data_IF_940346533573
#
_entry.id   IF_940346533573
#
_cell.length_a   1.000
_cell.length_b   1.000
_cell.length_c   1.000
_cell.angle_alpha   90.00
_cell.angle_beta   90.00
_cell.angle_gamma   90.00
#
_symmetry.space_group_name_H-M   'P 1'
#
loop_
_entity.id
_entity.type
_entity.pdbx_description
1 polymer ?
2 branched ?
3 branched ?
4 non-polymer ?
5 non-polymer ?
6 non-polymer ?
7 non-polymer ?
8 non-polymer ?
9 water ?
#
# COMPACT_ATOMS: atom_id res chain seq x y z
N UNK A 1 20.06 -5.82 15.83
CA UNK A 1 20.91 -6.93 16.32
C UNK A 1 20.19 -8.29 16.38
N UNK A 2 18.98 -8.35 16.93
CA UNK A 2 18.15 -9.58 16.79
C UNK A 2 17.03 -9.39 15.71
N UNK A 3 16.60 -10.46 15.04
CA UNK A 3 15.45 -10.41 14.12
C UNK A 3 14.20 -10.04 14.90
N UNK A 4 13.35 -9.18 14.33
CA UNK A 4 12.14 -8.86 15.03
C UNK A 4 11.11 -9.99 15.00
N UNK A 5 10.38 -10.15 16.11
CA UNK A 5 9.29 -11.12 16.15
C UNK A 5 7.99 -10.42 16.44
N UNK A 6 6.93 -10.84 15.78
CA UNK A 6 5.62 -10.23 15.92
C UNK A 6 4.97 -10.73 17.19
N UNK A 7 5.35 -10.16 18.34
CA UNK A 7 4.95 -10.78 19.63
C UNK A 7 3.77 -10.06 20.25
N UNK A 8 3.35 -8.90 19.72
CA UNK A 8 2.24 -8.12 20.29
C UNK A 8 0.94 -8.24 19.45
N UNK A 9 -0.20 -7.90 20.06
CA UNK A 9 -1.44 -7.73 19.32
C UNK A 9 -1.58 -6.26 18.94
N UNK A 10 -2.62 -5.92 18.15
CA UNK A 10 -2.99 -4.54 17.78
C UNK A 10 -3.49 -3.73 19.01
N UNK A 11 -3.14 -2.46 19.14
CA UNK A 11 -3.77 -1.64 20.18
C UNK A 11 -5.22 -1.44 19.76
N UNK A 12 -6.01 -1.06 20.74
CA UNK A 12 -7.39 -0.71 20.52
C UNK A 12 -7.42 0.55 19.70
N UNK A 13 -8.20 0.52 18.62
CA UNK A 13 -8.29 1.64 17.71
C UNK A 13 -9.60 2.41 18.02
N UNK A 14 -9.49 3.58 18.65
CA UNK A 14 -10.71 4.38 18.92
C UNK A 14 -10.83 5.62 18.06
N UNK A 15 -9.70 6.04 17.43
CA UNK A 15 -9.68 7.05 16.36
C UNK A 15 -8.30 7.03 15.72
N UNK A 16 -8.02 8.02 14.86
CA UNK A 16 -6.74 8.11 14.19
C UNK A 16 -6.20 9.51 14.43
N UNK A 17 -4.90 9.57 14.76
CA UNK A 17 -4.22 10.86 14.96
C UNK A 17 -3.30 11.10 13.78
N UNK A 18 -3.03 12.38 13.48
CA UNK A 18 -2.14 12.69 12.41
C UNK A 18 -0.67 12.20 12.75
N UNK A 19 -0.02 11.55 11.77
CA UNK A 19 1.35 11.03 11.92
C UNK A 19 2.41 11.77 11.05
N UNK A 20 2.14 11.88 9.75
CA UNK A 20 3.06 12.52 8.82
C UNK A 20 2.29 13.10 7.65
N UNK A 21 2.82 14.17 7.05
CA UNK A 21 2.24 14.80 5.87
C UNK A 21 3.38 15.54 5.21
N UNK A 22 3.59 15.30 3.91
CA UNK A 22 4.74 16.00 3.30
C UNK A 22 4.45 17.23 2.48
N UNK A 23 3.19 17.52 2.13
CA UNK A 23 2.88 18.72 1.36
C UNK A 23 3.73 18.85 0.10
N UNK A 24 4.02 17.75 -0.55
CA UNK A 24 5.06 17.75 -1.57
C UNK A 24 4.68 18.58 -2.79
N UNK A 25 3.40 18.58 -3.18
CA UNK A 25 3.06 19.21 -4.50
C UNK A 25 3.07 20.73 -4.25
N UNK A 26 2.56 21.15 -3.09
CA UNK A 26 2.64 22.56 -2.64
C UNK A 26 4.06 23.02 -2.64
N UNK A 27 4.93 22.26 -1.98
CA UNK A 27 6.34 22.75 -1.82
C UNK A 27 7.05 22.74 -3.17
N UNK A 28 6.75 21.70 -3.97
CA UNK A 28 7.44 21.42 -5.21
C UNK A 28 7.07 22.35 -6.33
N UNK A 29 5.99 23.11 -6.13
CA UNK A 29 5.62 24.22 -7.05
C UNK A 29 6.78 25.16 -7.27
N UNK A 30 7.65 25.29 -6.25
CA UNK A 30 8.81 26.15 -6.45
C UNK A 30 10.12 25.63 -5.79
N UNK A 31 10.35 24.32 -5.75
CA UNK A 31 11.57 23.80 -5.20
C UNK A 31 11.77 22.43 -5.85
N UNK A 32 12.94 21.77 -5.63
CA UNK A 32 13.33 20.66 -6.47
C UNK A 32 12.81 19.34 -5.99
N UNK A 33 11.51 19.15 -6.19
CA UNK A 33 10.81 18.03 -5.61
C UNK A 33 10.61 17.01 -6.74
N UNK A 34 10.95 15.74 -6.48
CA UNK A 34 10.84 14.68 -7.52
C UNK A 34 9.36 14.35 -7.75
N UNK A 35 9.03 14.01 -8.98
CA UNK A 35 7.69 13.51 -9.32
C UNK A 35 7.66 12.06 -8.81
N UNK A 36 6.57 11.71 -8.16
CA UNK A 36 6.43 10.34 -7.61
C UNK A 36 5.05 9.77 -7.84
N UNK A 37 4.88 8.51 -7.47
CA UNK A 37 3.57 7.93 -7.21
C UNK A 37 3.82 6.63 -6.50
N UNK A 38 2.74 6.00 -6.08
CA UNK A 38 2.84 4.74 -5.33
C UNK A 38 3.67 4.88 -4.05
N UNK A 39 3.34 5.87 -3.18
CA UNK A 39 4.15 6.07 -1.97
C UNK A 39 3.80 5.05 -0.87
N UNK A 40 4.62 4.98 0.16
CA UNK A 40 4.23 4.24 1.40
C UNK A 40 5.14 4.68 2.49
N UNK A 41 5.06 4.03 3.64
CA UNK A 41 5.83 4.40 4.82
C UNK A 41 6.38 3.09 5.37
N UNK A 42 7.60 3.12 5.93
CA UNK A 42 8.16 1.93 6.53
C UNK A 42 9.17 2.30 7.60
N UNK A 43 9.19 1.54 8.69
CA UNK A 43 10.08 1.83 9.79
C UNK A 43 11.22 0.89 9.87
N UNK A 44 12.35 1.47 10.32
CA UNK A 44 13.52 0.78 10.79
C UNK A 44 13.49 0.84 12.31
N UNK A 45 14.42 0.15 12.99
CA UNK A 45 14.39 0.26 14.47
C UNK A 45 14.63 1.66 15.01
N UNK A 46 15.24 2.56 14.26
CA UNK A 46 15.60 3.88 14.80
C UNK A 46 14.95 5.05 14.03
N UNK A 47 14.12 4.76 13.04
CA UNK A 47 13.67 5.80 12.10
C UNK A 47 12.52 5.27 11.23
N UNK A 48 11.50 6.09 11.04
CA UNK A 48 10.49 5.78 10.05
C UNK A 48 10.67 6.75 8.89
N UNK A 49 10.46 6.24 7.67
CA UNK A 49 10.69 7.05 6.46
C UNK A 49 9.53 6.90 5.47
N UNK A 50 9.42 7.89 4.58
CA UNK A 50 8.55 7.86 3.42
C UNK A 50 9.29 7.15 2.28
N UNK A 51 8.52 6.43 1.45
CA UNK A 51 9.01 5.63 0.33
C UNK A 51 8.08 6.01 -0.86
N UNK A 52 8.60 6.00 -2.09
CA UNK A 52 7.76 6.07 -3.26
C UNK A 52 8.54 5.71 -4.48
N UNK A 53 7.84 5.49 -5.57
CA UNK A 53 8.46 5.38 -6.89
C UNK A 53 8.64 6.72 -7.56
N UNK A 54 9.89 7.17 -7.60
CA UNK A 54 10.29 8.34 -8.34
C UNK A 54 10.00 8.16 -9.86
N UNK A 55 9.84 9.25 -10.59
CA UNK A 55 9.70 9.18 -12.05
C UNK A 55 10.94 9.81 -12.66
N UNK A 56 11.96 10.07 -11.85
CA UNK A 56 13.24 10.46 -12.41
C UNK A 56 13.19 11.83 -13.08
N UNK A 57 12.46 12.78 -12.49
CA UNK A 57 12.33 14.16 -12.95
C UNK A 57 11.73 14.96 -11.81
N UNK A 58 11.95 16.28 -11.78
CA UNK A 58 11.23 17.15 -10.83
C UNK A 58 9.85 17.51 -11.39
N UNK A 59 8.95 18.07 -10.59
CA UNK A 59 7.57 18.40 -11.03
C UNK A 59 7.58 19.60 -11.98
N UNK A 60 8.34 20.64 -11.63
CA UNK A 60 8.51 21.79 -12.49
C UNK A 60 9.44 21.50 -13.65
N UNK A 61 10.20 20.41 -13.63
CA UNK A 61 11.03 20.08 -14.78
C UNK A 61 10.18 19.75 -16.01
N UNK A 62 10.67 20.12 -17.18
CA UNK A 62 9.97 19.73 -18.44
C UNK A 62 9.75 18.22 -18.61
N UNK A 63 10.67 17.36 -18.07
CA UNK A 63 10.49 15.86 -18.10
C UNK A 63 9.33 15.32 -17.28
N UNK A 64 8.64 16.17 -16.51
CA UNK A 64 7.43 15.69 -15.81
C UNK A 64 6.27 15.45 -16.83
N UNK A 65 6.37 16.02 -18.01
CA UNK A 65 5.42 15.79 -19.05
C UNK A 65 5.42 14.30 -19.44
N UNK A 66 4.29 13.61 -19.20
CA UNK A 66 4.17 12.19 -19.53
C UNK A 66 4.24 11.26 -18.30
N UNK A 67 4.33 11.84 -17.10
CA UNK A 67 4.50 11.02 -15.88
C UNK A 67 3.23 10.33 -15.44
N UNK A 68 2.13 10.49 -16.22
CA UNK A 68 0.94 9.60 -16.07
C UNK A 68 1.31 8.11 -16.32
N UNK A 69 2.35 7.82 -17.11
CA UNK A 69 2.74 6.44 -17.39
C UNK A 69 3.36 5.79 -16.17
N UNK A 70 3.04 4.51 -15.95
CA UNK A 70 3.45 3.81 -14.76
C UNK A 70 4.85 3.22 -14.83
N UNK A 71 5.33 2.85 -16.01
CA UNK A 71 6.53 2.02 -16.11
C UNK A 71 7.47 2.60 -17.12
N UNK A 72 8.64 2.99 -16.67
CA UNK A 72 9.68 3.54 -17.51
C UNK A 72 11.02 3.18 -16.86
N UNK A 73 12.11 3.45 -17.60
CA UNK A 73 13.46 3.17 -17.17
C UNK A 73 13.95 4.24 -16.19
N UNK A 74 13.11 5.26 -15.94
CA UNK A 74 13.52 6.45 -15.18
C UNK A 74 12.95 6.36 -13.75
N UNK A 75 12.30 5.23 -13.42
CA UNK A 75 11.69 5.10 -12.10
C UNK A 75 12.63 4.38 -11.13
N UNK A 76 12.46 4.64 -9.82
CA UNK A 76 13.29 4.00 -8.77
C UNK A 76 12.52 4.10 -7.45
N UNK A 77 12.64 3.08 -6.60
CA UNK A 77 12.16 3.16 -5.23
C UNK A 77 13.08 4.17 -4.49
N UNK A 78 12.54 5.25 -3.94
CA UNK A 78 13.34 6.18 -3.13
C UNK A 78 12.77 6.23 -1.72
N UNK A 79 13.59 6.64 -0.76
CA UNK A 79 13.06 6.93 0.53
C UNK A 79 13.65 8.26 1.00
N UNK A 80 12.97 8.87 1.96
CA UNK A 80 13.33 10.19 2.44
C UNK A 80 12.79 10.40 3.88
N UNK A 81 13.30 11.37 4.64
CA UNK A 81 12.80 11.52 6.04
C UNK A 81 11.32 11.87 6.20
N UNK A 82 10.72 11.26 7.21
CA UNK A 82 9.29 11.38 7.51
C UNK A 82 8.82 12.84 7.37
N UNK A 83 7.81 13.02 6.55
CA UNK A 83 7.13 14.34 6.39
C UNK A 83 7.96 15.41 5.70
N UNK A 84 9.17 15.09 5.27
CA UNK A 84 9.86 15.91 4.24
C UNK A 84 9.26 15.59 2.90
N UNK A 85 9.48 16.44 1.86
CA UNK A 85 9.07 16.08 0.50
C UNK A 85 10.22 15.25 -0.18
N UNK A 86 9.91 14.41 -1.19
CA UNK A 86 10.96 13.67 -1.88
C UNK A 86 11.74 14.60 -2.79
N UNK A 87 12.84 15.18 -2.32
CA UNK A 87 13.56 16.15 -3.15
C UNK A 87 14.75 15.43 -3.83
N UNK A 88 15.28 16.08 -4.83
CA UNK A 88 16.46 15.64 -5.49
C UNK A 88 17.64 15.49 -4.48
N UNK A 89 17.73 16.37 -3.48
CA UNK A 89 18.88 16.46 -2.63
C UNK A 89 18.78 15.62 -1.33
N UNK A 90 17.59 15.15 -0.94
CA UNK A 90 17.40 14.42 0.35
C UNK A 90 16.81 12.97 0.17
N UNK A 91 16.59 12.57 -1.08
CA UNK A 91 16.06 11.24 -1.42
C UNK A 91 17.16 10.18 -1.62
N UNK A 92 17.01 9.04 -0.99
CA UNK A 92 17.97 7.96 -1.14
C UNK A 92 17.35 6.95 -2.06
N UNK A 93 18.11 6.51 -3.06
CA UNK A 93 17.58 5.48 -3.97
C UNK A 93 17.82 4.10 -3.33
N UNK A 94 16.72 3.35 -3.10
CA UNK A 94 16.76 1.97 -2.64
C UNK A 94 17.14 0.95 -3.73
N UNK A 95 16.57 1.13 -4.92
CA UNK A 95 16.76 0.18 -6.05
C UNK A 95 16.01 0.74 -7.27
N UNK A 96 16.27 0.19 -8.46
CA UNK A 96 15.78 0.73 -9.74
C UNK A 96 14.62 -0.12 -10.20
N UNK A 97 13.53 0.53 -10.60
CA UNK A 97 12.35 -0.20 -11.04
C UNK A 97 11.06 0.59 -10.87
N UNK A 98 9.96 -0.08 -11.25
CA UNK A 98 8.62 0.53 -11.36
C UNK A 98 7.54 -0.20 -10.57
N UNK A 99 7.96 -1.12 -9.68
CA UNK A 99 7.07 -1.78 -8.72
C UNK A 99 7.97 -2.22 -7.59
N UNK A 100 7.51 -2.07 -6.34
CA UNK A 100 8.39 -2.32 -5.20
C UNK A 100 7.70 -2.75 -3.92
N UNK A 101 8.52 -3.28 -3.03
CA UNK A 101 8.17 -3.39 -1.63
C UNK A 101 9.46 -3.25 -0.83
N UNK A 102 9.37 -3.10 0.50
CA UNK A 102 10.55 -2.91 1.38
C UNK A 102 10.15 -3.19 2.85
N UNK A 103 11.02 -3.78 3.67
CA UNK A 103 10.74 -3.98 5.10
C UNK A 103 12.06 -4.30 5.74
N UNK A 104 12.11 -3.98 7.02
CA UNK A 104 13.29 -4.14 7.86
C UNK A 104 12.95 -5.36 8.73
N UNK A 105 13.90 -6.30 8.82
CA UNK A 105 13.69 -7.54 9.61
C UNK A 105 14.17 -7.46 11.06
N UNK A 106 14.58 -6.28 11.50
CA UNK A 106 15.15 -6.09 12.86
C UNK A 106 16.67 -5.94 12.82
N UNK A 107 17.32 -6.59 11.84
CA UNK A 107 18.79 -6.47 11.71
C UNK A 107 19.08 -5.54 10.56
N UNK A 108 18.39 -5.69 9.43
CA UNK A 108 18.62 -4.75 8.31
C UNK A 108 17.41 -4.76 7.34
N UNK A 109 17.50 -3.98 6.27
CA UNK A 109 16.39 -3.76 5.34
C UNK A 109 16.49 -4.57 4.07
N UNK A 110 15.36 -5.20 3.72
CA UNK A 110 15.19 -5.81 2.39
C UNK A 110 14.34 -4.88 1.52
N UNK A 111 14.78 -4.59 0.28
CA UNK A 111 14.00 -3.80 -0.64
C UNK A 111 13.94 -4.55 -1.95
N UNK A 112 12.81 -4.47 -2.63
CA UNK A 112 12.63 -5.27 -3.87
C UNK A 112 12.10 -4.31 -4.95
N UNK A 113 12.81 -4.22 -6.09
CA UNK A 113 12.29 -3.48 -7.25
C UNK A 113 12.22 -4.37 -8.44
N UNK A 114 11.15 -4.18 -9.21
CA UNK A 114 10.96 -4.90 -10.44
C UNK A 114 11.11 -3.89 -11.58
N UNK A 115 11.84 -4.28 -12.63
CA UNK A 115 11.99 -3.43 -13.85
C UNK A 115 11.90 -4.31 -15.11
N UNK A 116 11.92 -3.71 -16.32
CA UNK A 116 11.91 -4.51 -17.55
C UNK A 116 10.73 -4.15 -18.43
N UNK A 117 10.76 -4.64 -19.69
CA UNK A 117 9.53 -4.44 -20.51
C UNK A 117 8.41 -5.34 -19.95
N UNK A 118 7.19 -5.11 -20.38
CA UNK A 118 6.04 -5.88 -19.90
C UNK A 118 6.18 -7.38 -19.98
N UNK A 119 6.86 -7.88 -21.02
CA UNK A 119 6.96 -9.29 -21.30
C UNK A 119 8.20 -9.98 -20.80
N UNK A 120 9.04 -9.25 -20.06
CA UNK A 120 10.37 -9.72 -19.71
C UNK A 120 10.89 -9.02 -18.43
N UNK A 121 10.00 -8.79 -17.45
CA UNK A 121 10.36 -8.11 -16.22
C UNK A 121 11.13 -9.01 -15.26
N UNK A 122 11.85 -8.41 -14.30
CA UNK A 122 12.56 -9.17 -13.25
C UNK A 122 12.59 -8.38 -11.91
N UNK A 123 12.43 -9.12 -10.81
CA UNK A 123 12.62 -8.62 -9.48
C UNK A 123 14.11 -8.75 -9.05
N UNK A 124 14.69 -7.67 -8.52
CA UNK A 124 15.99 -7.76 -7.81
C UNK A 124 15.74 -7.52 -6.33
N UNK A 125 16.19 -8.45 -5.51
CA UNK A 125 15.98 -8.43 -4.06
C UNK A 125 17.27 -7.97 -3.44
N UNK A 126 17.21 -6.81 -2.81
CA UNK A 126 18.32 -6.15 -2.13
C UNK A 126 18.18 -6.41 -0.66
N UNK A 127 19.29 -6.62 0.03
CA UNK A 127 19.31 -6.88 1.46
C UNK A 127 20.58 -6.23 2.03
N UNK A 128 20.46 -5.42 3.09
CA UNK A 128 21.65 -4.66 3.58
C UNK A 128 22.30 -3.80 2.48
N UNK A 129 21.44 -3.25 1.62
CA UNK A 129 21.74 -2.36 0.48
C UNK A 129 22.70 -2.98 -0.55
N UNK A 130 22.61 -4.29 -0.71
CA UNK A 130 23.28 -5.03 -1.79
C UNK A 130 22.29 -5.99 -2.46
N UNK A 131 22.39 -6.14 -3.82
CA UNK A 131 21.50 -7.09 -4.52
C UNK A 131 21.94 -8.50 -4.16
N UNK A 132 20.96 -9.36 -3.85
CA UNK A 132 21.26 -10.73 -3.38
C UNK A 132 20.57 -11.79 -4.28
N UNK A 133 19.33 -11.59 -4.69
CA UNK A 133 18.56 -12.59 -5.41
C UNK A 133 17.83 -11.90 -6.54
N UNK A 134 17.64 -12.62 -7.63
CA UNK A 134 16.89 -12.09 -8.77
C UNK A 134 15.86 -13.15 -9.17
N UNK A 135 14.66 -12.70 -9.54
CA UNK A 135 13.55 -13.56 -9.96
C UNK A 135 12.99 -13.08 -11.31
N UNK A 136 13.04 -13.96 -12.32
CA UNK A 136 12.56 -13.60 -13.66
C UNK A 136 11.06 -13.72 -13.74
N UNK A 137 10.46 -12.93 -14.62
CA UNK A 137 9.00 -13.02 -14.91
C UNK A 137 8.63 -14.54 -15.15
N UNK A 138 7.52 -15.03 -14.56
CA UNK A 138 7.01 -16.38 -14.85
C UNK A 138 5.80 -16.40 -15.77
N UNK A 139 5.12 -15.27 -15.97
CA UNK A 139 3.94 -15.27 -16.88
C UNK A 139 4.11 -14.23 -17.98
N UNK A 140 5.29 -13.59 -18.06
CA UNK A 140 5.61 -12.62 -19.16
C UNK A 140 4.55 -11.51 -19.32
N UNK A 141 3.94 -11.09 -18.20
CA UNK A 141 2.94 -10.01 -18.23
C UNK A 141 2.97 -9.14 -16.95
N UNK A 142 3.87 -8.14 -16.92
CA UNK A 142 4.05 -7.17 -15.85
C UNK A 142 4.12 -7.86 -14.47
N UNK A 143 5.17 -8.63 -14.22
CA UNK A 143 5.59 -8.96 -12.82
C UNK A 143 5.51 -7.71 -11.91
N UNK A 144 4.75 -7.81 -10.83
CA UNK A 144 4.44 -6.66 -9.97
C UNK A 144 4.23 -7.14 -8.53
N UNK A 145 4.36 -6.22 -7.57
CA UNK A 145 4.32 -6.59 -6.16
C UNK A 145 3.49 -5.57 -5.40
N UNK A 146 3.72 -5.47 -4.10
CA UNK A 146 2.85 -4.81 -3.14
C UNK A 146 2.67 -3.29 -3.26
N UNK A 147 3.74 -2.55 -3.56
CA UNK A 147 3.72 -1.05 -3.49
C UNK A 147 3.44 -0.54 -2.09
N UNK A 148 3.70 -1.39 -1.06
CA UNK A 148 3.74 -0.94 0.33
C UNK A 148 4.62 -1.91 1.13
N UNK A 149 4.87 -1.63 2.41
CA UNK A 149 5.90 -2.41 3.10
C UNK A 149 5.50 -3.89 3.29
N UNK A 150 6.49 -4.77 3.27
CA UNK A 150 6.34 -6.16 3.67
C UNK A 150 6.50 -6.19 5.21
N UNK A 151 6.31 -7.36 5.79
CA UNK A 151 6.41 -7.56 7.22
C UNK A 151 7.32 -8.77 7.50
N UNK A 152 8.16 -8.69 8.52
CA UNK A 152 9.07 -9.84 8.80
C UNK A 152 8.75 -10.45 10.16
N UNK A 153 9.01 -11.74 10.29
CA UNK A 153 8.94 -12.40 11.59
C UNK A 153 10.09 -13.43 11.72
N UNK A 154 10.96 -13.23 12.71
CA UNK A 154 12.16 -14.04 12.92
C UNK A 154 12.98 -14.18 11.63
N UNK A 155 13.17 -13.09 10.91
CA UNK A 155 13.98 -13.13 9.72
C UNK A 155 13.19 -13.51 8.49
N UNK A 156 11.98 -14.09 8.66
CA UNK A 156 11.19 -14.50 7.47
C UNK A 156 10.29 -13.34 7.03
N UNK A 157 10.52 -12.83 5.81
CA UNK A 157 9.72 -11.73 5.22
C UNK A 157 8.95 -12.20 3.98
N UNK A 158 7.66 -12.61 4.13
CA UNK A 158 6.86 -12.99 2.94
C UNK A 158 6.52 -11.77 2.10
N UNK A 159 6.45 -12.01 0.79
CA UNK A 159 6.18 -10.97 -0.17
C UNK A 159 5.24 -11.53 -1.25
N UNK A 160 4.16 -10.80 -1.56
CA UNK A 160 3.19 -11.25 -2.59
C UNK A 160 3.56 -10.58 -3.91
N UNK A 161 3.69 -11.39 -4.98
CA UNK A 161 3.95 -10.99 -6.35
C UNK A 161 2.78 -11.51 -7.20
N UNK A 162 2.51 -10.82 -8.30
CA UNK A 162 1.53 -11.30 -9.25
C UNK A 162 2.16 -11.09 -10.61
N UNK A 163 1.97 -12.06 -11.50
CA UNK A 163 2.44 -11.93 -12.88
C UNK A 163 1.30 -12.50 -13.72
N UNK A 164 0.87 -11.78 -14.76
CA UNK A 164 -0.27 -12.24 -15.58
C UNK A 164 -1.23 -11.13 -15.75
N UNK A 165 -2.43 -11.45 -16.21
CA UNK A 165 -3.40 -10.45 -16.66
C UNK A 165 -3.92 -9.60 -15.50
N UNK A 166 -4.21 -8.32 -15.77
CA UNK A 166 -4.97 -7.45 -14.86
C UNK A 166 -6.50 -7.61 -14.92
N UNK A 167 -6.96 -8.33 -15.94
CA UNK A 167 -8.38 -8.39 -16.27
C UNK A 167 -8.89 -9.86 -16.51
N UNK A 168 -8.42 -10.82 -15.72
CA UNK A 168 -8.61 -12.26 -15.97
C UNK A 168 -7.69 -12.98 -15.00
N UNK A 169 -7.78 -14.32 -14.90
CA UNK A 169 -6.86 -15.04 -13.98
C UNK A 169 -5.34 -14.69 -14.17
N UNK A 170 -4.60 -14.59 -13.07
CA UNK A 170 -3.19 -14.28 -13.12
C UNK A 170 -2.41 -15.28 -12.23
N UNK A 171 -1.08 -15.23 -12.22
CA UNK A 171 -0.31 -16.15 -11.37
C UNK A 171 0.32 -15.41 -10.20
N UNK A 172 -0.22 -15.67 -9.02
CA UNK A 172 0.21 -15.00 -7.81
C UNK A 172 0.99 -15.99 -7.03
N UNK A 173 2.09 -15.50 -6.49
CA UNK A 173 3.01 -16.32 -5.73
C UNK A 173 3.40 -15.57 -4.45
N UNK A 174 3.64 -16.34 -3.39
CA UNK A 174 4.08 -15.79 -2.12
C UNK A 174 5.49 -16.34 -1.93
N UNK A 175 6.46 -15.44 -1.98
CA UNK A 175 7.83 -15.77 -1.69
C UNK A 175 8.14 -15.54 -0.22
N UNK A 176 8.89 -16.44 0.37
CA UNK A 176 9.29 -16.34 1.76
C UNK A 176 10.81 -16.10 1.75
N UNK A 177 11.21 -14.86 2.01
CA UNK A 177 12.62 -14.47 2.02
C UNK A 177 13.25 -14.47 3.39
N UNK A 178 14.56 -14.71 3.44
CA UNK A 178 15.33 -14.52 4.71
C UNK A 178 16.72 -14.07 4.32
N UNK A 179 17.11 -12.85 4.74
CA UNK A 179 18.43 -12.32 4.34
C UNK A 179 18.51 -12.17 2.82
N UNK A 180 17.35 -11.90 2.22
CA UNK A 180 17.26 -11.77 0.78
C UNK A 180 17.32 -13.05 -0.02
N UNK A 181 17.43 -14.19 0.65
CA UNK A 181 17.49 -15.48 -0.04
C UNK A 181 16.06 -16.10 -0.04
N UNK A 182 15.70 -16.85 -1.09
CA UNK A 182 14.37 -17.46 -1.11
C UNK A 182 14.37 -18.74 -0.25
N UNK A 183 13.58 -18.80 0.82
CA UNK A 183 13.44 -20.04 1.58
C UNK A 183 12.42 -20.95 0.90
N UNK A 184 11.41 -20.34 0.29
CA UNK A 184 10.28 -21.14 -0.23
C UNK A 184 9.41 -20.21 -1.03
N UNK A 185 8.70 -20.74 -2.01
CA UNK A 185 7.60 -19.97 -2.54
C UNK A 185 6.37 -20.90 -2.75
N UNK A 186 5.18 -20.32 -2.74
CA UNK A 186 3.93 -21.05 -2.93
C UNK A 186 3.07 -20.30 -3.99
N UNK A 187 2.34 -21.05 -4.81
CA UNK A 187 1.27 -20.40 -5.59
C UNK A 187 0.09 -19.98 -4.68
N UNK A 188 -0.63 -18.92 -5.04
CA UNK A 188 -1.80 -18.47 -4.25
C UNK A 188 -2.76 -19.61 -3.98
N UNK A 189 -3.30 -19.63 -2.77
CA UNK A 189 -4.30 -20.64 -2.32
C UNK A 189 -5.52 -19.94 -1.78
N UNK A 190 -6.50 -20.74 -1.35
CA UNK A 190 -7.78 -20.23 -0.79
C UNK A 190 -8.67 -19.67 -1.92
N UNK A 191 -9.58 -18.72 -1.60
CA UNK A 191 -10.71 -18.42 -2.50
C UNK A 191 -10.59 -17.06 -3.17
N UNK A 192 -9.54 -16.26 -2.86
CA UNK A 192 -9.29 -15.03 -3.60
C UNK A 192 -9.08 -15.39 -5.08
N UNK A 193 -9.71 -14.64 -6.01
CA UNK A 193 -9.70 -15.02 -7.45
C UNK A 193 -8.71 -14.19 -8.28
N UNK A 194 -8.25 -13.06 -7.71
CA UNK A 194 -7.26 -12.18 -8.35
C UNK A 194 -6.61 -11.35 -7.23
N UNK A 195 -5.28 -11.17 -7.28
CA UNK A 195 -4.53 -10.47 -6.23
C UNK A 195 -3.60 -9.45 -6.84
N UNK A 196 -3.64 -8.21 -6.33
CA UNK A 196 -2.61 -7.21 -6.65
C UNK A 196 -2.34 -6.34 -5.44
N UNK A 197 -1.14 -5.77 -5.37
CA UNK A 197 -0.90 -4.70 -4.40
C UNK A 197 -1.36 -4.95 -2.95
N UNK A 198 -0.90 -6.04 -2.35
CA UNK A 198 -1.18 -6.33 -0.96
C UNK A 198 -0.62 -5.31 0.02
N UNK A 199 -1.50 -4.85 0.92
CA UNK A 199 -1.12 -4.02 2.02
C UNK A 199 -1.10 -4.90 3.27
N UNK A 200 0.04 -4.97 3.98
CA UNK A 200 0.22 -6.00 5.03
C UNK A 200 0.59 -5.44 6.42
N UNK A 201 0.23 -6.20 7.45
CA UNK A 201 0.61 -5.88 8.85
C UNK A 201 0.77 -7.20 9.58
N UNK A 202 1.48 -7.17 10.71
CA UNK A 202 1.89 -8.35 11.47
C UNK A 202 1.40 -8.18 12.88
N UNK A 203 0.82 -9.23 13.45
CA UNK A 203 0.58 -9.22 14.91
C UNK A 203 0.50 -10.64 15.41
N UNK A 204 0.97 -10.93 16.64
CA UNK A 204 0.89 -12.26 17.21
C UNK A 204 1.24 -13.31 16.18
N UNK A 205 2.43 -13.16 15.56
CA UNK A 205 3.04 -14.19 14.66
C UNK A 205 2.21 -14.57 13.41
N UNK A 206 1.37 -13.63 12.98
CA UNK A 206 0.63 -13.79 11.75
C UNK A 206 0.64 -12.47 10.95
N UNK A 207 0.72 -12.59 9.63
CA UNK A 207 0.73 -11.48 8.73
C UNK A 207 -0.59 -11.49 7.94
N UNK A 208 -1.28 -10.35 7.98
CA UNK A 208 -2.55 -10.13 7.28
C UNK A 208 -2.34 -9.13 6.17
N UNK A 209 -2.71 -9.53 4.95
CA UNK A 209 -2.66 -8.65 3.77
C UNK A 209 -4.04 -8.39 3.16
N UNK A 210 -4.38 -7.12 2.97
CA UNK A 210 -5.61 -6.74 2.27
C UNK A 210 -5.18 -6.23 0.88
N UNK A 211 -5.76 -6.82 -0.16
CA UNK A 211 -5.24 -6.69 -1.50
C UNK A 211 -6.31 -6.09 -2.41
N UNK A 212 -6.00 -6.03 -3.70
CA UNK A 212 -6.89 -5.50 -4.72
C UNK A 212 -7.19 -6.66 -5.68
N UNK A 213 -8.47 -7.06 -5.78
CA UNK A 213 -8.92 -7.93 -6.87
C UNK A 213 -9.25 -6.99 -8.03
N UNK A 214 -8.34 -6.83 -9.00
CA UNK A 214 -8.60 -5.95 -10.12
C UNK A 214 -9.69 -6.50 -11.12
N UNK A 215 -9.87 -7.82 -11.18
CA UNK A 215 -10.64 -8.45 -12.23
C UNK A 215 -12.12 -8.31 -11.97
N UNK A 216 -12.56 -8.75 -10.80
CA UNK A 216 -14.01 -8.81 -10.54
C UNK A 216 -14.50 -8.19 -9.25
N UNK A 217 -13.71 -8.24 -8.17
CA UNK A 217 -14.17 -7.84 -6.85
C UNK A 217 -14.13 -6.35 -6.44
N UNK A 218 -15.25 -5.89 -5.88
CA UNK A 218 -15.30 -4.58 -5.21
C UNK A 218 -15.21 -4.73 -3.70
N UNK A 219 -15.32 -5.97 -3.19
CA UNK A 219 -14.86 -6.30 -1.81
C UNK A 219 -13.32 -6.61 -1.99
N UNK A 220 -12.52 -6.60 -0.94
CA UNK A 220 -11.07 -6.81 -1.09
C UNK A 220 -10.69 -8.22 -0.73
N UNK A 221 -9.81 -8.82 -1.54
CA UNK A 221 -9.28 -10.11 -1.07
C UNK A 221 -8.33 -9.90 0.11
N UNK A 222 -8.28 -10.91 0.96
CA UNK A 222 -7.38 -10.99 2.09
C UNK A 222 -6.53 -12.23 2.01
N UNK A 223 -5.20 -12.07 2.22
CA UNK A 223 -4.26 -13.21 2.41
C UNK A 223 -3.77 -13.20 3.86
N UNK A 224 -3.88 -14.34 4.55
CA UNK A 224 -3.36 -14.45 5.90
C UNK A 224 -2.21 -15.43 5.86
N UNK A 225 -1.05 -15.00 6.37
CA UNK A 225 0.20 -15.76 6.20
C UNK A 225 0.75 -16.14 7.58
N UNK A 226 1.16 -17.40 7.70
CA UNK A 226 1.87 -17.89 8.88
C UNK A 226 3.35 -17.91 8.51
N UNK A 227 4.16 -16.93 9.02
CA UNK A 227 5.56 -16.84 8.59
C UNK A 227 6.47 -17.87 9.29
N UNK A 228 5.99 -18.59 10.29
CA UNK A 228 6.75 -19.72 10.89
C UNK A 228 6.51 -20.98 10.07
N UNK A 229 5.24 -21.39 9.87
CA UNK A 229 4.95 -22.55 8.97
C UNK A 229 5.24 -22.25 7.50
N UNK A 230 5.34 -20.96 7.14
CA UNK A 230 5.45 -20.51 5.75
C UNK A 230 4.32 -21.03 4.86
N UNK A 231 3.08 -20.88 5.36
CA UNK A 231 1.84 -21.28 4.66
C UNK A 231 0.87 -20.06 4.74
N UNK A 232 -0.17 -20.07 3.93
CA UNK A 232 -1.11 -18.95 3.88
C UNK A 232 -2.46 -19.45 3.41
N UNK A 233 -3.46 -18.57 3.49
CA UNK A 233 -4.79 -18.85 2.94
C UNK A 233 -5.30 -17.50 2.43
N UNK A 234 -6.47 -17.51 1.81
CA UNK A 234 -7.05 -16.25 1.25
C UNK A 234 -8.56 -16.39 1.18
N UNK A 235 -9.23 -15.23 1.23
CA UNK A 235 -10.69 -15.16 1.20
C UNK A 235 -10.96 -13.71 0.82
N UNK A 236 -12.19 -13.23 1.00
CA UNK A 236 -12.49 -11.83 0.82
C UNK A 236 -12.98 -11.26 2.15
N UNK A 237 -12.87 -9.95 2.34
CA UNK A 237 -13.60 -9.31 3.42
C UNK A 237 -15.13 -9.61 3.16
N UNK A 238 -15.79 -10.31 4.10
CA UNK A 238 -17.24 -10.62 4.03
C UNK A 238 -18.13 -9.38 4.04
N UNK A 239 -17.69 -8.30 4.70
CA UNK A 239 -18.59 -7.17 4.94
C UNK A 239 -19.24 -6.62 3.68
N UNK A 240 -20.52 -6.14 3.77
CA UNK A 240 -21.13 -5.41 2.66
C UNK A 240 -20.59 -4.01 2.54
N UNK A 241 -19.71 -3.55 3.46
CA UNK A 241 -19.08 -2.20 3.34
C UNK A 241 -17.94 -2.43 2.33
N UNK A 242 -18.18 -2.10 1.07
CA UNK A 242 -17.28 -2.50 0.00
C UNK A 242 -16.16 -1.44 -0.10
N UNK A 243 -14.91 -1.87 -0.31
CA UNK A 243 -13.78 -0.94 -0.11
C UNK A 243 -12.82 -0.78 -1.28
N UNK A 244 -13.11 -1.39 -2.42
CA UNK A 244 -12.38 -1.07 -3.61
C UNK A 244 -12.95 0.21 -4.23
N UNK A 245 -12.41 0.57 -5.37
CA UNK A 245 -12.82 1.77 -6.13
C UNK A 245 -12.34 1.62 -7.57
N UNK A 246 -13.17 1.89 -8.58
CA UNK A 246 -14.61 2.21 -8.43
C UNK A 246 -15.34 0.97 -7.95
N UNK A 247 -16.58 1.13 -7.52
CA UNK A 247 -17.33 0.01 -6.90
C UNK A 247 -18.86 0.25 -7.03
N UNK A 248 -19.66 -0.82 -6.93
CA UNK A 248 -21.10 -0.52 -6.88
C UNK A 248 -21.48 0.07 -5.51
N UNK A 249 -22.72 0.50 -5.38
CA UNK A 249 -23.21 0.87 -4.04
C UNK A 249 -23.16 -0.27 -3.03
N UNK A 250 -23.06 0.06 -1.75
CA UNK A 250 -23.00 -0.99 -0.72
C UNK A 250 -24.30 -1.83 -0.65
N UNK A 251 -24.18 -3.15 -0.64
CA UNK A 251 -25.38 -3.88 -0.36
C UNK A 251 -25.61 -4.08 1.13
N UNK A 252 -26.43 -5.05 1.45
CA UNK A 252 -26.79 -5.35 2.82
C UNK A 252 -26.03 -6.61 3.18
N UNK A 253 -25.65 -7.38 2.16
CA UNK A 253 -24.87 -8.61 2.42
C UNK A 253 -23.74 -8.79 1.40
N UNK A 254 -22.55 -9.11 1.92
CA UNK A 254 -21.32 -9.18 1.12
C UNK A 254 -21.04 -10.61 0.71
N UNK A 255 -19.84 -10.83 0.17
CA UNK A 255 -19.36 -12.15 -0.14
C UNK A 255 -18.03 -12.44 0.47
N UNK A 256 -17.94 -13.62 1.10
CA UNK A 256 -16.78 -14.15 1.80
C UNK A 256 -15.77 -14.87 0.90
N UNK A 257 -16.25 -15.59 -0.11
CA UNK A 257 -15.39 -16.48 -0.87
C UNK A 257 -15.45 -16.29 -2.34
N UNK A 258 -16.01 -15.16 -2.75
CA UNK A 258 -16.01 -14.78 -4.15
C UNK A 258 -15.98 -13.30 -4.29
N UNK A 259 -15.68 -12.82 -5.50
CA UNK A 259 -15.72 -11.35 -5.76
C UNK A 259 -17.12 -10.81 -5.68
N UNK A 260 -17.29 -9.66 -5.04
CA UNK A 260 -18.55 -8.93 -5.09
C UNK A 260 -18.61 -8.16 -6.40
N UNK A 261 -19.62 -8.46 -7.28
CA UNK A 261 -19.57 -7.99 -8.68
C UNK A 261 -20.11 -6.60 -8.85
N UNK A 262 -20.12 -6.11 -10.08
CA UNK A 262 -20.62 -4.78 -10.33
C UNK A 262 -19.60 -3.88 -10.98
N UNK A 263 -18.31 -4.10 -10.74
CA UNK A 263 -17.25 -3.35 -11.47
C UNK A 263 -16.19 -4.37 -11.89
N UNK A 264 -15.73 -4.30 -13.15
CA UNK A 264 -14.73 -5.23 -13.67
C UNK A 264 -13.46 -4.47 -14.08
N UNK A 265 -12.30 -5.08 -13.94
CA UNK A 265 -11.11 -4.56 -14.62
C UNK A 265 -10.69 -3.20 -14.10
N UNK A 266 -10.74 -3.01 -12.79
CA UNK A 266 -10.31 -1.74 -12.25
C UNK A 266 -10.25 -1.84 -10.75
N UNK A 267 -9.60 -0.87 -10.08
CA UNK A 267 -9.47 -0.96 -8.61
C UNK A 267 -8.47 0.08 -8.14
N UNK A 268 -8.13 0.04 -6.84
CA UNK A 268 -7.14 0.94 -6.22
C UNK A 268 -6.47 0.10 -5.07
N UNK A 269 -5.17 0.32 -4.84
CA UNK A 269 -4.54 -0.26 -3.67
C UNK A 269 -5.23 0.24 -2.41
N UNK A 270 -5.58 -0.66 -1.49
CA UNK A 270 -6.15 -0.23 -0.21
C UNK A 270 -5.73 -1.13 0.94
N UNK A 271 -6.38 -0.98 2.11
CA UNK A 271 -5.92 -1.73 3.27
C UNK A 271 -7.05 -1.85 4.26
N UNK A 272 -6.89 -2.75 5.22
CA UNK A 272 -7.74 -2.79 6.40
C UNK A 272 -6.93 -3.30 7.58
N UNK A 273 -7.53 -3.15 8.77
CA UNK A 273 -7.06 -3.82 10.01
C UNK A 273 -8.17 -4.70 10.46
N UNK A 274 -7.92 -6.01 10.39
CA UNK A 274 -8.95 -7.02 10.65
C UNK A 274 -8.65 -7.70 12.00
N UNK A 275 -9.35 -7.28 13.06
CA UNK A 275 -9.03 -7.72 14.43
C UNK A 275 -10.33 -7.87 15.31
N UNK A 276 -11.25 -8.75 14.87
CA UNK A 276 -12.53 -8.94 15.56
C UNK A 276 -13.28 -7.62 15.62
N UNK A 277 -13.70 -7.23 16.81
CA UNK A 277 -14.47 -5.98 16.98
C UNK A 277 -13.59 -4.75 16.73
N UNK A 278 -12.29 -4.91 16.90
CA UNK A 278 -11.34 -3.82 16.63
C UNK A 278 -10.97 -3.74 15.13
N UNK A 279 -11.95 -3.75 14.22
CA UNK A 279 -11.69 -3.82 12.80
C UNK A 279 -12.03 -2.52 12.14
N UNK A 280 -11.05 -1.97 11.41
CA UNK A 280 -11.25 -0.73 10.68
C UNK A 280 -10.92 -0.91 9.18
N UNK A 281 -11.77 -0.37 8.32
CA UNK A 281 -11.60 -0.49 6.87
C UNK A 281 -11.37 0.93 6.35
N UNK A 282 -10.43 1.08 5.40
CA UNK A 282 -10.32 2.32 4.63
C UNK A 282 -11.01 2.16 3.29
N UNK A 283 -11.55 3.26 2.78
CA UNK A 283 -12.14 3.34 1.41
C UNK A 283 -12.11 4.82 0.97
N UNK A 284 -12.07 5.02 -0.34
CA UNK A 284 -12.43 6.28 -0.93
C UNK A 284 -13.92 6.53 -0.59
N UNK A 285 -14.28 7.78 -0.34
CA UNK A 285 -15.68 8.13 -0.14
C UNK A 285 -16.48 7.96 -1.47
N UNK A 286 -15.93 8.40 -2.58
CA UNK A 286 -16.63 8.27 -3.88
C UNK A 286 -16.63 6.81 -4.33
N UNK A 287 -17.75 6.37 -4.96
CA UNK A 287 -17.81 4.98 -5.51
C UNK A 287 -17.25 4.98 -6.91
N UNK A 288 -17.13 6.18 -7.44
CA UNK A 288 -16.82 6.37 -8.87
C UNK A 288 -15.38 6.78 -9.15
N UNK A 289 -14.74 7.53 -8.26
CA UNK A 289 -13.36 7.91 -8.57
C UNK A 289 -12.54 7.95 -7.29
N UNK A 290 -11.25 8.24 -7.41
CA UNK A 290 -10.36 8.21 -6.24
C UNK A 290 -10.43 9.56 -5.54
N UNK A 291 -11.56 9.77 -4.90
CA UNK A 291 -11.93 11.06 -4.33
C UNK A 291 -12.30 10.78 -2.88
N UNK A 292 -11.76 11.57 -1.94
CA UNK A 292 -12.17 11.38 -0.54
C UNK A 292 -11.57 10.10 0.08
N UNK A 293 -11.52 10.07 1.41
CA UNK A 293 -10.99 8.91 2.09
C UNK A 293 -11.59 8.84 3.47
N UNK A 294 -12.08 7.68 3.86
CA UNK A 294 -12.60 7.52 5.22
C UNK A 294 -12.13 6.23 5.89
N UNK A 295 -12.17 6.24 7.23
CA UNK A 295 -11.92 5.05 8.00
C UNK A 295 -13.27 4.69 8.66
N UNK A 296 -13.68 3.41 8.57
CA UNK A 296 -14.94 2.90 9.12
C UNK A 296 -14.67 1.73 10.06
N UNK A 297 -15.20 1.81 11.28
CA UNK A 297 -15.04 0.71 12.21
C UNK A 297 -16.19 -0.24 11.85
N UNK A 298 -15.82 -1.46 11.45
CA UNK A 298 -16.76 -2.46 10.96
C UNK A 298 -16.45 -3.74 11.72
N UNK A 299 -17.08 -3.93 12.89
CA UNK A 299 -16.71 -5.06 13.74
C UNK A 299 -16.87 -6.37 12.98
N UNK A 300 -15.86 -7.25 13.03
CA UNK A 300 -15.89 -8.52 12.35
C UNK A 300 -16.06 -8.44 10.86
N UNK A 301 -15.60 -7.37 10.20
CA UNK A 301 -15.74 -7.24 8.74
C UNK A 301 -15.26 -8.50 7.99
N UNK A 302 -14.17 -9.12 8.47
CA UNK A 302 -13.57 -10.25 7.77
C UNK A 302 -14.53 -11.45 7.64
N UNK A 303 -15.27 -11.68 8.71
CA UNK A 303 -16.04 -12.91 8.86
C UNK A 303 -17.56 -12.74 8.90
N UNK A 304 -18.06 -11.52 8.97
CA UNK A 304 -19.53 -11.27 9.11
C UNK A 304 -20.06 -10.59 7.80
N UNK A 305 -20.85 -11.32 7.02
CA UNK A 305 -21.29 -10.82 5.73
C UNK A 305 -22.47 -9.82 5.76
N UNK A 306 -22.89 -9.41 6.94
CA UNK A 306 -23.86 -8.37 7.09
C UNK A 306 -23.34 -7.16 7.92
N UNK A 307 -22.04 -7.14 8.25
CA UNK A 307 -21.47 -6.14 9.21
C UNK A 307 -21.43 -4.75 8.59
N UNK A 308 -21.87 -3.74 9.37
CA UNK A 308 -22.04 -2.35 8.91
C UNK A 308 -21.23 -1.49 9.89
N UNK A 309 -20.96 -0.19 9.58
CA UNK A 309 -20.08 0.63 10.45
C UNK A 309 -20.72 0.99 11.79
N UNK A 310 -19.92 0.98 12.84
CA UNK A 310 -20.37 1.44 14.13
C UNK A 310 -19.67 2.75 14.52
N UNK A 311 -18.65 3.15 13.74
CA UNK A 311 -17.88 4.36 14.00
C UNK A 311 -17.18 4.73 12.74
N UNK A 312 -16.73 5.98 12.64
CA UNK A 312 -15.95 6.38 11.48
C UNK A 312 -15.06 7.61 11.64
N UNK A 313 -14.17 7.84 10.67
CA UNK A 313 -13.41 9.08 10.69
C UNK A 313 -13.15 9.53 9.24
N UNK A 314 -13.45 10.79 8.93
CA UNK A 314 -13.03 11.38 7.67
C UNK A 314 -11.49 11.63 7.62
N UNK A 315 -10.84 11.18 6.56
CA UNK A 315 -9.41 11.46 6.41
C UNK A 315 -9.24 12.55 5.33
N UNK A 316 -9.94 12.36 4.19
CA UNK A 316 -9.88 13.32 3.07
C UNK A 316 -11.33 13.55 2.63
N UNK A 317 -11.73 14.81 2.52
CA UNK A 317 -13.10 15.14 2.05
C UNK A 317 -13.28 14.65 0.64
N UNK A 318 -14.54 14.37 0.33
CA UNK A 318 -14.91 13.95 -1.00
C UNK A 318 -14.73 15.00 -2.09
N UNK A 319 -14.43 16.23 -1.74
CA UNK A 319 -14.08 17.25 -2.74
C UNK A 319 -12.57 17.32 -2.95
N UNK A 320 -11.81 16.35 -2.37
CA UNK A 320 -10.34 16.30 -2.59
C UNK A 320 -9.89 14.95 -3.13
N UNK A 321 -8.85 14.97 -3.94
CA UNK A 321 -8.32 13.73 -4.47
C UNK A 321 -7.61 12.82 -3.42
N UNK A 322 -7.82 11.51 -3.52
CA UNK A 322 -7.03 10.52 -2.76
C UNK A 322 -6.24 9.68 -3.76
N UNK A 323 -6.21 8.37 -3.56
CA UNK A 323 -5.36 7.51 -4.38
C UNK A 323 -5.09 6.22 -3.62
N UNK A 324 -3.92 5.64 -3.87
CA UNK A 324 -3.47 4.44 -3.10
C UNK A 324 -3.45 4.62 -1.55
N UNK A 325 -3.78 3.57 -0.83
CA UNK A 325 -3.53 3.61 0.60
C UNK A 325 -3.01 2.26 1.05
N UNK A 326 -2.30 2.27 2.18
CA UNK A 326 -1.65 1.06 2.62
C UNK A 326 -1.33 1.10 4.11
N UNK A 327 -0.91 -0.05 4.60
CA UNK A 327 -0.63 -0.25 6.04
C UNK A 327 0.88 -0.25 6.34
N UNK A 328 1.24 0.24 7.52
CA UNK A 328 2.59 0.01 8.11
C UNK A 328 2.44 0.11 9.64
N UNK A 329 3.36 -0.43 10.42
CA UNK A 329 3.38 -0.14 11.88
C UNK A 329 4.81 0.06 12.30
N UNK A 330 5.02 0.85 13.34
CA UNK A 330 6.33 0.90 13.94
C UNK A 330 6.50 -0.36 14.87
N UNK A 331 7.00 -1.48 14.33
CA UNK A 331 7.25 -2.72 15.10
C UNK A 331 8.23 -2.53 16.26
N UNK A 332 8.95 -1.42 16.23
CA UNK A 332 9.99 -1.15 17.25
C UNK A 332 9.61 -0.10 18.35
N UNK A 333 8.41 0.50 18.27
CA UNK A 333 7.87 1.35 19.33
C UNK A 333 7.87 0.58 20.68
N UNK A 334 8.00 1.28 21.79
CA UNK A 334 7.98 0.59 23.10
C UNK A 334 6.51 0.48 23.52
N UNK A 335 6.10 -0.49 24.31
CA UNK A 335 4.68 -0.50 24.66
C UNK A 335 4.07 -1.85 24.53
N UNK A 336 2.83 -2.00 24.94
CA UNK A 336 2.32 -3.35 25.11
C UNK A 336 1.68 -3.85 23.80
N UNK A 337 1.51 -2.95 22.82
CA UNK A 337 0.71 -3.36 21.62
C UNK A 337 1.22 -2.68 20.40
N UNK A 338 0.89 -3.16 19.20
CA UNK A 338 1.32 -2.50 17.98
C UNK A 338 0.27 -1.45 17.56
N UNK A 339 0.73 -0.22 17.34
CA UNK A 339 -0.18 0.86 16.94
C UNK A 339 -0.38 0.80 15.39
N UNK A 340 -1.57 0.47 14.93
CA UNK A 340 -1.90 0.49 13.49
C UNK A 340 -1.63 1.87 12.85
N UNK A 341 -1.08 1.88 11.66
CA UNK A 341 -0.88 3.17 10.95
C UNK A 341 -1.26 2.90 9.49
N UNK A 342 -1.48 3.96 8.74
CA UNK A 342 -1.69 3.84 7.31
C UNK A 342 -1.28 5.14 6.69
N UNK A 343 -1.16 5.16 5.37
CA UNK A 343 -0.92 6.39 4.61
C UNK A 343 -2.03 6.39 3.51
N UNK A 344 -2.33 7.59 2.98
CA UNK A 344 -3.16 7.75 1.76
C UNK A 344 -2.26 8.57 0.79
N UNK A 345 -2.12 8.09 -0.44
CA UNK A 345 -1.52 8.84 -1.56
C UNK A 345 -2.54 9.89 -2.02
N UNK A 346 -2.19 11.17 -2.09
CA UNK A 346 -3.10 12.21 -2.62
C UNK A 346 -2.64 12.56 -4.05
N UNK A 347 -3.25 11.94 -5.07
CA UNK A 347 -2.77 12.07 -6.45
C UNK A 347 -3.20 13.39 -7.01
N UNK A 348 -2.27 14.06 -7.71
CA UNK A 348 -2.65 15.27 -8.40
C UNK A 348 -2.18 15.18 -9.82
N UNK A 349 -2.80 16.03 -10.67
CA UNK A 349 -2.52 16.13 -12.11
C UNK A 349 -3.33 15.07 -12.86
N UNK A 350 -2.73 14.49 -13.89
CA UNK A 350 -3.52 13.66 -14.82
C UNK A 350 -3.91 12.33 -14.19
N UNK A 351 -5.03 11.73 -14.58
CA UNK A 351 -5.92 12.16 -15.71
C UNK A 351 -6.98 13.22 -15.35
N UNK A 352 -7.34 13.40 -14.07
CA UNK A 352 -8.45 14.28 -13.72
C UNK A 352 -8.11 15.75 -13.76
N UNK A 353 -6.89 16.11 -13.38
CA UNK A 353 -6.48 17.49 -13.56
C UNK A 353 -5.58 17.68 -14.78
N UNK A 354 -6.20 17.76 -15.96
CA UNK A 354 -5.43 17.65 -17.19
C UNK A 354 -4.94 18.92 -17.84
N UNK A 355 -5.08 20.03 -17.15
CA UNK A 355 -4.41 21.27 -17.59
C UNK A 355 -2.91 21.23 -17.30
N UNK A 356 -2.47 20.29 -16.46
CA UNK A 356 -0.99 20.05 -16.31
C UNK A 356 -0.64 18.77 -17.08
N UNK A 357 0.60 18.66 -17.52
CA UNK A 357 1.08 17.47 -18.26
C UNK A 357 1.57 16.31 -17.41
N UNK A 358 1.65 16.54 -16.08
CA UNK A 358 2.25 15.58 -15.17
C UNK A 358 1.21 14.90 -14.28
N UNK A 359 1.66 13.81 -13.64
CA UNK A 359 0.91 13.20 -12.54
C UNK A 359 1.88 13.05 -11.38
N UNK A 360 1.47 13.49 -10.19
CA UNK A 360 2.29 13.28 -9.00
C UNK A 360 1.40 13.09 -7.78
N UNK A 361 1.99 13.17 -6.59
CA UNK A 361 1.22 12.93 -5.38
C UNK A 361 1.89 13.57 -4.17
N UNK A 362 1.14 13.77 -3.12
CA UNK A 362 1.76 13.99 -1.80
C UNK A 362 1.27 12.91 -0.87
N UNK A 363 1.71 12.92 0.39
CA UNK A 363 1.36 11.82 1.33
C UNK A 363 0.71 12.44 2.58
N UNK A 364 -0.33 11.77 3.09
CA UNK A 364 -0.77 11.94 4.47
C UNK A 364 -0.76 10.58 5.16
N UNK A 365 -0.43 10.58 6.44
CA UNK A 365 -0.37 9.31 7.19
C UNK A 365 -0.87 9.52 8.62
N UNK A 366 -1.58 8.51 9.17
CA UNK A 366 -2.19 8.55 10.52
C UNK A 366 -1.84 7.29 11.29
N UNK A 367 -1.86 7.36 12.62
CA UNK A 367 -1.81 6.13 13.43
C UNK A 367 -3.00 6.12 14.38
N UNK A 368 -3.28 4.95 14.97
CA UNK A 368 -4.45 4.83 15.80
C UNK A 368 -4.18 5.42 17.20
N UNK A 369 -5.24 5.92 17.83
CA UNK A 369 -5.22 6.42 19.19
C UNK A 369 -6.21 5.58 19.99
N UNK A 370 -5.92 5.31 21.28
CA UNK A 370 -6.95 4.74 22.17
C UNK A 370 -7.93 5.82 22.72
N UNK A 371 -7.62 7.11 22.50
CA UNK A 371 -8.61 8.22 22.66
C UNK A 371 -9.59 8.32 21.54
N UNK A 372 -10.70 9.02 21.80
CA UNK A 372 -11.67 9.39 20.76
C UNK A 372 -11.38 10.80 20.35
N UNK A 373 -10.46 10.95 19.39
CA UNK A 373 -9.98 12.27 18.97
C UNK A 373 -10.87 12.95 17.95
N UNK A 374 -10.96 14.26 18.06
CA UNK A 374 -11.56 15.06 16.99
C UNK A 374 -10.95 14.83 15.62
N UNK A 375 -11.79 14.94 14.57
CA UNK A 375 -11.33 14.72 13.23
C UNK A 375 -11.06 16.04 12.43
N UNK A 376 -10.05 16.02 11.59
CA UNK A 376 -9.90 17.04 10.56
C UNK A 376 -9.89 16.35 9.19
N UNK A 377 -9.83 17.11 8.10
CA UNK A 377 -9.53 16.51 6.81
C UNK A 377 -8.18 17.01 6.37
N UNK A 378 -7.53 16.21 5.52
CA UNK A 378 -6.11 16.38 5.19
C UNK A 378 -5.96 16.32 3.65
N UNK A 379 -6.26 17.42 2.96
CA UNK A 379 -6.08 17.39 1.49
C UNK A 379 -4.59 17.62 1.11
N UNK A 380 -4.26 17.35 -0.14
CA UNK A 380 -2.96 17.67 -0.68
C UNK A 380 -2.60 19.14 -0.43
N UNK A 381 -3.54 20.05 -0.72
CA UNK A 381 -3.38 21.47 -0.42
C UNK A 381 -2.82 22.30 -1.57
N UNK A 382 -2.49 21.69 -2.71
CA UNK A 382 -1.88 22.46 -3.80
C UNK A 382 -2.96 23.10 -4.67
N UNK A 383 -2.64 24.25 -5.26
CA UNK A 383 -3.54 24.89 -6.26
C UNK A 383 -2.96 24.65 -7.64
N UNK A 384 -3.64 23.79 -8.40
CA UNK A 384 -3.19 23.39 -9.72
C UNK A 384 -3.03 24.60 -10.58
N UNK A 385 -3.87 25.62 -10.39
CA UNK A 385 -3.78 26.86 -11.20
C UNK A 385 -2.36 27.48 -11.10
N UNK A 386 -1.68 27.26 -9.97
CA UNK A 386 -0.33 27.83 -9.81
C UNK A 386 0.69 27.23 -10.79
N UNK A 387 0.39 26.03 -11.28
CA UNK A 387 1.31 25.33 -12.13
C UNK A 387 1.03 25.62 -13.61
N UNK A 388 0.05 26.49 -13.88
CA UNK A 388 -0.34 26.78 -15.28
C UNK A 388 0.51 27.94 -15.74
X LIG B 1 13.59 -11.71 -22.88
X LIG B 1 13.49 -11.67 -24.44
X LIG B 1 14.52 -12.59 -25.13
X LIG B 1 15.90 -12.35 -24.50
X LIG B 1 15.82 -12.54 -22.97
X LIG B 1 17.18 -12.43 -22.27
X LIG B 1 11.26 -11.50 -25.29
X LIG B 1 10.00 -12.34 -25.50
X LIG B 1 12.22 -12.23 -24.73
X LIG B 1 14.60 -12.36 -26.52
X LIG B 1 16.70 -13.34 -25.06
X LIG B 1 14.91 -11.60 -22.41
X LIG B 1 17.73 -11.16 -22.60
X LIG B 1 11.38 -10.28 -25.61
X LIG B 2 17.98 -12.87 -25.45
X LIG B 2 19.03 -14.00 -25.40
X LIG B 2 20.35 -13.49 -25.94
X LIG B 2 20.18 -12.83 -27.31
X LIG B 2 19.05 -11.79 -27.20
X LIG B 2 18.63 -10.96 -28.41
X LIG B 2 18.90 -15.68 -23.63
X LIG B 2 19.21 -16.22 -22.25
X LIG B 2 19.34 -14.50 -24.06
X LIG B 2 21.41 -14.42 -25.80
X LIG B 2 21.36 -12.16 -27.64
X LIG B 2 17.88 -12.46 -26.77
X LIG B 2 18.41 -11.94 -29.37
X LIG B 2 18.18 -16.34 -24.33
X LIG B 3 22.02 -12.67 -28.80
X LIG B 3 22.91 -11.56 -29.36
X LIG B 3 23.74 -12.05 -30.55
X LIG B 3 24.38 -13.41 -30.26
X LIG B 3 23.37 -14.40 -29.74
X LIG B 3 24.07 -15.71 -29.44
X LIG B 3 23.77 -11.23 -28.29
X LIG B 3 24.76 -11.11 -30.74
X LIG B 3 24.97 -13.93 -31.41
X LIG B 3 22.75 -13.86 -28.55
X LIG B 3 23.11 -16.71 -29.35
X LIG B 4 25.02 -10.88 -32.11
X LIG B 4 26.24 -9.99 -32.33
X LIG B 4 25.94 -8.60 -31.75
X LIG B 4 24.75 -7.99 -32.46
X LIG B 4 23.59 -8.95 -32.39
X LIG B 4 22.55 -8.45 -33.41
X LIG B 4 26.36 -9.97 -33.78
X LIG B 4 27.07 -7.76 -31.83
X LIG B 4 24.27 -6.77 -32.00
X LIG B 4 23.93 -10.31 -32.76
X LIG B 4 21.44 -8.87 -32.71
X LIG B 5 27.50 -9.28 -34.33
X LIG B 5 27.31 -9.31 -35.86
X LIG B 5 27.47 -10.78 -36.34
X LIG B 5 28.77 -11.36 -35.80
X LIG B 5 28.76 -11.22 -34.27
X LIG B 5 29.96 -11.87 -33.60
X LIG B 5 28.27 -8.49 -36.50
X LIG B 5 27.50 -10.81 -37.75
X LIG B 5 28.84 -12.72 -36.19
X LIG B 5 28.77 -9.85 -34.01
X LIG B 5 31.10 -11.16 -34.02
X LIG B 6 27.76 -7.24 -36.95
X LIG B 6 28.93 -6.63 -37.70
X LIG B 6 30.03 -6.24 -36.71
X LIG B 6 29.47 -5.28 -35.64
X LIG B 6 28.31 -6.00 -34.93
X LIG B 6 27.68 -5.13 -33.88
X LIG B 6 28.43 -5.51 -38.40
X LIG B 6 31.10 -5.63 -37.41
X LIG B 6 30.51 -4.88 -34.75
X LIG B 6 27.31 -6.41 -35.88
X LIG B 6 27.12 -3.97 -34.52
X LIG B 7 23.06 -17.48 -30.59
X LIG B 7 21.87 -18.42 -30.41
X LIG B 7 22.25 -19.58 -29.47
X LIG B 7 23.54 -20.25 -29.94
X LIG B 7 24.69 -19.26 -30.20
X LIG B 7 25.94 -19.94 -30.79
X LIG B 7 21.51 -18.86 -31.69
X LIG B 7 21.20 -20.53 -29.41
X LIG B 7 23.93 -21.11 -28.91
X LIG B 7 24.25 -18.19 -31.00
X LIG B 7 26.06 -20.23 -32.18
X LIG B 8 20.53 -20.77 -28.13
X LIG B 8 19.63 -22.01 -28.37
X LIG B 8 18.26 -21.60 -28.98
X LIG B 8 17.61 -20.36 -28.32
X LIG B 8 18.62 -19.21 -28.20
X LIG B 8 17.96 -17.96 -27.55
X LIG B 8 19.52 -22.81 -27.21
X LIG B 8 17.37 -22.69 -28.92
X LIG B 8 16.53 -19.91 -29.12
X LIG B 8 19.77 -19.73 -27.49
X LIG B 8 18.14 -16.73 -28.27
X LIG C 1 12.84 -13.81 17.94
X LIG C 1 13.88 -13.20 18.85
X LIG C 1 15.18 -13.93 18.56
X LIG C 1 15.03 -15.46 18.69
X LIG C 1 13.82 -15.91 17.84
X LIG C 1 13.51 -17.41 17.83
X LIG C 1 14.06 -10.85 19.56
X LIG C 1 14.16 -9.38 19.26
X LIG C 1 14.02 -11.77 18.59
X LIG C 1 16.20 -13.40 19.38
X LIG C 1 16.23 -16.06 18.22
X LIG C 1 12.67 -15.18 18.25
X LIG C 1 13.32 -17.72 19.18
X LIG C 1 14.01 -11.17 20.74
X LIG C 2 17.20 -16.57 19.19
X LIG C 2 18.09 -17.64 18.47
X LIG C 2 19.20 -18.16 19.42
X LIG C 2 20.03 -16.95 19.93
X LIG C 2 19.06 -16.00 20.66
X LIG C 2 19.80 -14.86 21.38
X LIG C 2 16.52 -19.56 17.75
X LIG C 2 15.96 -20.23 16.52
X LIG C 2 17.37 -18.55 17.53
X LIG C 2 20.06 -18.98 18.67
X LIG C 2 21.23 -17.25 20.68
X LIG C 2 18.05 -15.56 19.73
X LIG C 2 19.95 -13.71 20.57
X LIG C 2 16.18 -19.94 18.90
X LIG D 1 -12.06 15.79 -6.09
X LIG D 1 -14.40 12.17 -11.49
X LIG D 1 -13.44 15.78 -6.65
X LIG D 1 -17.95 11.65 -7.04
X LIG D 1 -15.04 13.54 -9.45
X LIG D 1 -16.57 14.34 -5.90
X LIG D 1 -18.01 14.14 -6.40
X LIG D 1 -15.53 14.48 -7.03
X LIG D 1 -15.79 13.39 -8.12
X LIG D 1 -18.13 13.08 -7.54
X LIG D 1 -14.15 14.63 -6.53
X LIG D 1 -13.85 16.82 -7.15
X LIG D 1 -14.35 13.38 -12.26
X LIG D 1 -18.36 11.34 -5.87
X LIG D 1 -15.90 11.22 -9.86
X LIG D 1 -15.37 14.83 -9.99
X LIG D 1 -16.60 15.59 -5.22
X LIG D 1 -17.16 13.43 -8.53
X LIG D 1 -18.59 15.34 -6.79
X LIG D 1 -19.31 13.20 -8.14
X LIG D 1 -17.44 10.80 -7.82
X LIG D 1 -15.47 12.45 -10.47
X LIG E 1 4.08 17.51 -23.54
X LIG E 1 4.02 18.87 -24.24
X LIG E 1 3.08 18.87 -25.46
X LIG E 1 3.15 17.58 -26.29
X LIG E 1 3.05 16.37 -25.38
X LIG E 1 3.05 15.03 -26.12
X LIG E 1 4.28 20.82 -22.83
X LIG E 1 3.74 21.77 -21.79
X LIG E 1 3.51 19.80 -23.24
X LIG E 1 3.30 20.02 -26.26
X LIG E 1 1.96 17.58 -27.06
X LIG E 1 4.10 16.39 -24.41
X LIG E 1 4.38 14.68 -26.46
X LIG E 1 5.41 20.98 -23.28
X LIG F 1 -11.76 -4.18 -8.15
X LIG G 1 -1.60 -1.64 -12.27
X LIG G 1 0.30 -0.05 -11.69
X LIG G 1 -1.84 1.61 -10.79
X LIG G 1 -3.00 2.59 -10.58
X LIG G 1 -0.43 1.98 -10.35
X LIG G 1 0.70 0.99 -10.67
X LIG G 1 -1.10 -0.54 -11.33
X LIG G 1 -2.88 3.76 -10.10
X LIG G 1 -4.12 2.19 -10.89
X LIG G 1 1.86 1.71 -11.08
X LIG G 1 -0.08 3.21 -10.74
X LIG G 1 -2.10 0.51 -11.27
X LIG G 1 -2.83 -2.35 -11.71
X LIG G 1 -3.37 -3.36 -12.74
X LIG G 1 -2.54 -4.55 -12.67
X LIG G 1 -2.56 -2.95 -10.43
X LIG G 1 -1.98 -1.08 -13.54
X LIG G 1 1.30 -1.13 -11.59
X LIG G 1 2.09 -1.43 -12.62
X LIG G 1 1.89 -0.97 -13.73
X LIG G 1 3.24 -2.35 -12.34
X LIG H 1 -3.07 2.21 -9.99
X LIG H 1 -1.24 2.47 -11.62
X LIG H 1 -1.89 1.32 -9.73
X LIG H 1 -0.74 2.06 -10.40
X LIG H 1 0.52 1.24 -10.67
X LIG H 1 1.45 2.01 -11.45
X LIG H 1 0.23 -0.03 -11.45
X LIG H 1 1.32 -0.99 -11.25
X LIG H 1 -1.07 -0.67 -10.98
X LIG H 1 -2.14 0.24 -10.63
X LIG H 1 -1.58 -1.62 -12.06
X LIG H 1 -1.62 -0.98 -13.34
X LIG H 1 -2.98 -2.10 -11.73
X LIG H 1 -2.92 -2.79 -10.47
X LIG H 1 -3.56 -2.97 -12.86
X LIG H 1 -2.87 -4.24 -12.82
X LIG H 1 2.14 -1.40 -12.23
X LIG H 1 1.98 -1.05 -13.38
X LIG H 1 3.27 -2.29 -11.85
X LIG H 1 -4.13 1.66 -10.33
X LIG H 1 -2.99 3.47 -9.88
#
# INVERSE_FOLDING_TARGET
RDFNNLTKGLCTINSWHIYGKDNAVRIGEDSDVLVTREPYVSCDPDECRFYALSQGTTIRGKHSNGTIHDRSQYRALISWPLSSPPTVYNSRVECIGWSSTSCHDGKTRMSICISGPNNNASAVIWYNRRPVTEINTWARNILRTQESECVCHNGVCPVVFTDGSATGPAETRIYYFKEGKILKWEPLAGTAKHIEECSCYGERAEITCTCRDNWQGSNRPVIRIDPVAMTHTSQYICSPVLTDNPRPNDPTVGKCNDPYPGNNNNGVKGFSYLDGVNTWLGRTISIASRSGYEMLKVPNALTDDKSKPTQGQTIVLNTDWSGYSGSFMDYWAEGECYRACFYVELIRGRPKEDKVWWTSNSIVSMCSSTEFLGQWDWPDGAKIEYFL
NAG C1 C2 C3 C4 C5 C6 C7 C8 N2 O3 O4 O5 O6 O7
NAG C1 C2 C3 C4 C5 C6 C7 C8 N2 O3 O4 O5 O6 O7
BMA C1 C2 C3 C4 C5 C6 O2 O3 O4 O5 O6
MAN C1 C2 C3 C4 C5 C6 O2 O3 O4 O5 O6
MAN C1 C2 C3 C4 C5 C6 O2 O3 O4 O5 O6
MAN C1 C2 C3 C4 C5 C6 O2 O3 O4 O5 O6
MAN C1 C2 C3 C4 C5 C6 O2 O3 O4 O5 O6
MAN C1 C2 C3 C4 C5 C6 O2 O3 O4 O5 O6
NAG C1 C2 C3 C4 C5 C6 C7 C8 N2 O3 O4 O5 O6 O7
NAG C1 C2 C3 C4 C5 C6 C7 C8 N2 O3 O4 O5 O6 O7
SFJ C11 C9 C10 C1 C7 C4 C3 C5 C6 C2 N5 O10 O9 O1A O8 O7 O4 O6 FAI FAJ O1B C8
NAG C1 C2 C3 C4 C5 C6 C7 C8 N2 O3 O4 O5 O6 O7
CA CA
DF4 C7 C5 C2 C1 C3 C4 C6 O1A O1B O4 F1 O6 C8 C9 O9 O8 O7 N5 C10 O10 C11
FSI C1 F1 C2 C3 C4 O4 C5 N5 C6 O6 C7 O7 C8 O8 C9 O9 C10 O10 C11 O1A O1B
#
